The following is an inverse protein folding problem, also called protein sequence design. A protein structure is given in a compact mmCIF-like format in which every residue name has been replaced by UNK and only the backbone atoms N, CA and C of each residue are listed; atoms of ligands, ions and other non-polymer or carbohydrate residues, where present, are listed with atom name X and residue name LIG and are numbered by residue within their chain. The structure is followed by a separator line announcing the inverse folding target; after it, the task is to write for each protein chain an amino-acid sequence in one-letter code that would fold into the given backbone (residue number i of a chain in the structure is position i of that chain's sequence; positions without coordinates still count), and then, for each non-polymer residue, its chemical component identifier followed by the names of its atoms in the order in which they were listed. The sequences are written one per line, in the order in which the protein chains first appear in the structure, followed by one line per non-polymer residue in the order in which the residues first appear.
data_IF_678155854529
#
_entry.id   IF_678155854529
#
_cell.length_a   1.000
_cell.length_b   1.000
_cell.length_c   1.000
_cell.angle_alpha   90.00
_cell.angle_beta   90.00
_cell.angle_gamma   90.00
#
_symmetry.space_group_name_H-M   'P 1'
#
loop_
_entity.id
_entity.type
_entity.pdbx_description
1 polymer ?
#
# COMPACT_ATOMS: atom_id res chain seq x y z
N UNK A 1 -0.42 -10.81 -30.70
CA UNK A 1 -0.25 -10.11 -30.20
C UNK A 1 -0.14 -9.88 -28.56
N UNK A 2 1.58 -10.51 -28.06
CA UNK A 2 1.74 -11.25 -26.92
C UNK A 2 1.72 -10.19 -25.99
N UNK A 3 0.17 -10.56 -24.79
CA UNK A 3 0.02 -10.44 -23.90
C UNK A 3 1.25 -10.31 -22.49
N UNK A 4 1.87 -9.76 -22.87
CA UNK A 4 3.33 -10.05 -21.25
C UNK A 4 3.24 -9.00 -20.85
N UNK A 5 1.69 -9.33 -19.60
CA UNK A 5 1.65 -9.04 -18.44
C UNK A 5 2.79 -9.18 -17.13
N UNK A 6 3.58 -7.76 -17.03
CA UNK A 6 4.62 -7.69 -16.17
C UNK A 6 3.91 -7.88 -14.92
N UNK A 7 4.02 -8.66 -14.09
CA UNK A 7 3.34 -9.52 -12.80
C UNK A 7 4.17 -8.59 -11.29
N UNK A 8 4.97 -7.67 -12.11
CA UNK A 8 5.32 -6.33 -11.23
C UNK A 8 5.59 -5.20 -11.71
N UNK A 9 5.09 -3.93 -11.26
CA UNK A 9 5.07 -2.81 -11.18
C UNK A 9 5.95 -2.02 -10.91
N UNK A 10 7.03 -0.84 -11.24
CA UNK A 10 8.20 -0.43 -10.48
C UNK A 10 7.43 0.95 -9.94
N UNK A 11 7.62 1.62 -9.03
CA UNK A 11 6.58 3.36 -8.77
C UNK A 11 7.87 3.89 -8.78
N UNK A 12 8.73 3.41 -7.45
CA UNK A 12 10.14 4.13 -7.84
C UNK A 12 11.29 3.57 -7.32
N UNK A 13 12.31 3.82 -6.78
CA UNK A 13 13.40 2.93 -6.26
C UNK A 13 13.46 2.45 -4.90
N UNK A 14 12.17 2.58 -4.09
CA UNK A 14 11.66 2.12 -3.01
C UNK A 14 10.58 0.92 -3.12
N UNK A 15 9.74 1.23 -4.03
CA UNK A 15 8.77 0.39 -3.94
C UNK A 15 8.48 0.10 -5.52
N UNK A 16 7.94 -1.60 -5.15
CA UNK A 16 7.80 -2.09 -6.29
C UNK A 16 5.84 -2.80 -5.78
N UNK A 17 5.03 -2.85 -6.94
CA UNK A 17 4.21 -4.10 -6.81
C UNK A 17 3.81 -4.89 -7.49
N UNK A 18 3.42 -6.17 -6.43
CA UNK A 18 3.54 -7.36 -6.96
C UNK A 18 1.95 -7.95 -6.93
N UNK A 19 1.31 -7.88 -8.63
CA UNK A 19 0.59 -8.73 -8.51
C UNK A 19 0.18 -9.89 -7.65
N UNK A 20 -0.88 -9.64 -6.57
CA UNK A 20 -0.85 -11.41 -5.88
C UNK A 20 -1.30 -12.69 -6.72
N UNK A 21 -0.71 -13.86 -6.82
CA UNK A 21 -1.09 -14.94 -7.69
C UNK A 21 -1.63 -16.08 -6.92
N UNK A 22 -1.77 -17.12 -7.19
CA UNK A 22 -2.00 -18.57 -6.15
C UNK A 22 -0.23 -18.80 -5.81
N UNK A 23 0.92 -18.58 -6.64
CA UNK A 23 1.80 -19.40 -6.35
C UNK A 23 2.33 -18.77 -5.05
N UNK A 24 2.84 -17.25 -5.24
CA UNK A 24 2.59 -16.53 -3.86
C UNK A 24 1.99 -16.84 -2.54
N UNK A 25 0.76 -16.77 -2.74
CA UNK A 25 -0.07 -17.40 -1.28
C UNK A 25 0.05 -18.97 -1.34
N UNK A 26 0.69 -19.90 -2.14
CA UNK A 26 0.76 -21.44 -1.98
C UNK A 26 2.31 -21.42 -0.98
N UNK A 27 2.85 -20.61 -1.68
CA UNK A 27 4.67 -21.58 -1.60
C UNK A 27 5.11 -20.35 -0.55
N UNK A 28 4.70 -19.14 -0.24
CA UNK A 28 5.51 -17.91 0.30
C UNK A 28 6.88 -17.22 0.08
N UNK A 29 6.85 -17.42 -1.37
CA UNK A 29 7.81 -17.16 -2.45
C UNK A 29 7.57 -16.35 -3.48
N UNK A 30 8.26 -15.58 -3.74
CA UNK A 30 8.14 -14.39 -5.08
C UNK A 30 9.57 -14.68 -5.87
N UNK A 31 9.24 -15.20 -7.74
CA UNK A 31 10.56 -15.19 -8.03
C UNK A 31 10.90 -13.58 -8.58
N UNK A 32 12.05 -13.31 -8.39
CA UNK A 32 12.36 -12.19 -8.88
C UNK A 32 12.26 -11.86 -10.21
N UNK A 33 12.12 -10.92 -11.15
CA UNK A 33 12.75 -10.61 -12.71
C UNK A 33 13.94 -9.83 -12.64
N UNK A 34 14.97 -10.05 -13.88
CA UNK A 34 16.06 -9.47 -14.14
C UNK A 34 16.41 -8.47 -13.59
N UNK A 35 14.97 -7.40 -14.24
CA UNK A 35 14.80 -6.83 -14.32
C UNK A 35 14.91 -5.70 -12.93
N UNK A 36 14.26 -6.26 -12.04
CA UNK A 36 14.63 -6.61 -10.52
C UNK A 36 15.84 -6.37 -9.78
N UNK A 37 16.62 -6.46 -10.30
CA UNK A 37 17.96 -7.11 -9.72
C UNK A 37 18.71 -5.68 -8.90
N UNK A 38 18.25 -4.66 -9.39
CA UNK A 38 19.26 -3.89 -8.71
C UNK A 38 18.32 -3.23 -7.78
N UNK A 39 16.95 -3.24 -7.28
CA UNK A 39 15.98 -2.94 -6.44
C UNK A 39 16.81 -3.73 -5.23
N UNK A 40 16.82 -4.85 -5.41
CA UNK A 40 17.45 -6.19 -4.22
C UNK A 40 18.66 -6.51 -4.15
N UNK A 41 19.86 -5.40 -5.10
CA UNK A 41 21.19 -5.70 -4.97
C UNK A 41 21.77 -6.98 -5.28
N UNK A 42 21.06 -7.67 -5.86
CA UNK A 42 21.40 -9.18 -6.43
C UNK A 42 22.76 -9.06 -7.03
N UNK A 43 24.01 -7.92 -7.35
CA UNK A 43 24.77 -7.74 -7.90
C UNK A 43 25.92 -7.83 -6.81
N UNK A 44 25.43 -7.59 -5.56
CA UNK A 44 26.50 -7.89 -4.54
C UNK A 44 26.48 -9.03 -4.10
N UNK A 45 25.41 -10.08 -4.05
CA UNK A 45 25.55 -11.14 -3.62
C UNK A 45 26.51 -11.83 -3.94
N UNK A 46 27.00 -13.27 -2.98
CA UNK A 46 27.79 -14.04 -3.63
C UNK A 46 27.04 -15.76 -4.52
N UNK A 47 27.49 -16.60 -4.99
CA UNK A 47 27.60 -18.16 -5.24
C UNK A 47 26.97 -18.57 -3.53
N UNK A 48 25.38 -18.55 -3.75
CA UNK A 48 25.23 -19.41 -2.35
C UNK A 48 24.83 -18.24 -0.97
N UNK A 49 24.68 -17.41 -1.29
CA UNK A 49 24.38 -16.43 -0.20
C UNK A 49 22.56 -16.03 -0.03
N UNK A 50 22.41 -15.92 1.01
CA UNK A 50 21.38 -15.60 1.48
C UNK A 50 21.22 -14.79 2.40
N UNK A 51 20.55 -13.52 2.34
CA UNK A 51 20.36 -12.59 3.17
C UNK A 51 19.09 -12.51 3.84
N UNK A 52 19.20 -12.67 5.68
CA UNK A 52 18.02 -12.46 6.07
C UNK A 52 17.39 -10.87 6.20
N UNK A 53 15.51 -11.16 5.85
CA UNK A 53 15.05 -9.62 5.80
C UNK A 53 14.08 -9.17 6.46
N UNK A 54 13.90 -8.86 6.81
CA UNK A 54 12.51 -8.08 7.74
C UNK A 54 11.25 -7.95 7.37
N UNK A 55 10.11 -7.96 7.29
CA UNK A 55 9.42 -7.42 6.67
C UNK A 55 8.35 -7.35 7.76
N UNK A 56 7.87 -6.18 7.20
CA UNK A 56 6.79 -5.62 8.29
C UNK A 56 5.37 -5.74 7.76
N UNK A 57 4.49 -6.19 8.43
CA UNK A 57 3.01 -6.63 7.52
C UNK A 57 2.15 -6.17 8.55
N UNK A 58 1.05 -5.41 8.33
CA UNK A 58 -0.07 -4.62 9.11
C UNK A 58 0.55 -4.67 10.83
N UNK A 59 1.30 -4.34 10.58
CA UNK A 59 2.20 -3.79 12.75
C UNK A 59 2.72 -4.70 13.11
N UNK A 60 3.06 -6.12 12.63
CA UNK A 60 3.72 -7.59 12.62
C UNK A 60 4.77 -7.59 11.87
N UNK A 61 5.74 -7.88 12.61
CA UNK A 61 7.09 -7.97 12.20
C UNK A 61 7.34 -9.33 11.94
N UNK A 62 7.78 -9.92 10.65
CA UNK A 62 8.28 -11.00 10.22
C UNK A 62 9.61 -11.28 9.51
N UNK A 63 10.02 -12.36 9.43
CA UNK A 63 11.13 -12.55 8.75
C UNK A 63 11.42 -13.75 7.39
N UNK A 64 12.06 -13.58 6.81
CA UNK A 64 12.36 -14.15 5.36
C UNK A 64 13.83 -13.91 4.76
N UNK A 65 13.83 -14.05 3.71
CA UNK A 65 15.31 -14.47 2.80
C UNK A 65 15.44 -13.82 1.48
N UNK A 66 16.22 -13.39 0.96
CA UNK A 66 16.77 -13.42 -0.04
C UNK A 66 17.82 -13.92 -0.64
N UNK A 67 17.79 -14.80 -2.04
CA UNK A 67 18.72 -15.45 -2.55
C UNK A 67 18.83 -15.59 -3.82
N UNK A 68 20.10 -16.10 -4.55
CA UNK A 68 19.74 -16.10 -5.99
C UNK A 68 19.30 -17.55 -6.34
N UNK A 69 18.12 -17.55 -6.96
CA UNK A 69 18.28 -19.37 -7.57
C UNK A 69 19.13 -19.30 -8.66
N UNK A 70 19.31 -18.54 -9.63
CA UNK A 70 20.49 -18.64 -10.51
C UNK A 70 21.53 -17.54 -10.62
N UNK A 71 22.54 -17.71 -10.00
CA UNK A 71 23.62 -17.22 -9.94
C UNK A 71 23.97 -16.42 -11.28
N UNK A 72 24.21 -17.47 -12.50
CA UNK A 72 25.03 -16.74 -13.49
C UNK A 72 24.32 -15.40 -14.15
N UNK A 73 22.47 -15.64 -13.77
CA UNK A 73 21.79 -14.90 -14.63
C UNK A 73 21.10 -13.85 -13.37
N UNK A 74 21.47 -13.54 -12.25
CA UNK A 74 21.21 -12.86 -11.02
C UNK A 74 19.71 -12.89 -10.89
N UNK A 75 19.26 -14.13 -11.21
CA UNK A 75 17.97 -14.08 -11.10
C UNK A 75 17.63 -15.00 -9.19
N UNK A 76 16.68 -14.23 -8.86
CA UNK A 76 16.70 -14.25 -6.96
C UNK A 76 15.07 -14.60 -7.07
N UNK A 77 15.51 -14.74 -5.52
CA UNK A 77 14.16 -15.10 -4.65
C UNK A 77 13.78 -14.40 -3.67
N UNK A 78 12.68 -14.37 -3.44
CA UNK A 78 11.70 -13.55 -2.23
C UNK A 78 11.45 -14.11 -1.17
N UNK A 79 11.77 -15.16 -0.17
CA UNK A 79 10.52 -16.45 0.30
C UNK A 79 10.43 -15.73 2.15
N UNK A 80 9.43 -16.18 2.50
CA UNK A 80 9.26 -15.30 4.15
C UNK A 80 8.51 -16.78 4.76
N UNK A 81 8.40 -16.77 6.03
CA UNK A 81 7.45 -17.80 7.07
C UNK A 81 6.41 -17.83 6.79
N UNK A 82 6.04 -19.12 7.78
CA UNK A 82 4.27 -19.76 7.03
C UNK A 82 3.48 -18.91 7.84
N UNK A 83 3.98 -17.80 9.15
CA UNK A 83 2.81 -17.04 9.54
C UNK A 83 2.62 -16.28 8.63
N UNK A 84 3.12 -15.12 7.64
CA UNK A 84 3.22 -14.33 6.91
C UNK A 84 2.26 -15.08 5.92
N UNK A 85 3.12 -15.84 5.25
CA UNK A 85 1.74 -16.73 4.06
C UNK A 85 0.29 -17.03 4.42
N UNK A 86 -0.11 -17.14 5.52
CA UNK A 86 -1.12 -17.53 6.21
C UNK A 86 -1.75 -16.15 6.07
N UNK A 87 -1.33 -14.85 6.67
CA UNK A 87 -1.99 -13.88 6.91
C UNK A 87 -2.61 -13.74 5.29
N UNK A 88 -1.22 -13.14 4.54
CA UNK A 88 -1.33 -12.65 3.14
C UNK A 88 -2.73 -13.58 2.12
N UNK A 89 -2.33 -15.50 2.63
CA UNK A 89 -3.39 -15.94 2.26
C UNK A 89 -4.85 -15.52 2.69
N UNK A 90 -5.03 -15.72 4.23
CA UNK A 90 -6.87 -15.71 4.89
C UNK A 90 -7.21 -13.73 4.13
N UNK A 91 -6.33 -12.93 3.96
CA UNK A 91 -6.32 -11.28 2.97
C UNK A 91 -6.54 -11.47 1.93
N UNK A 92 -5.93 -12.66 0.85
CA UNK A 92 -6.24 -12.35 -0.76
C UNK A 92 -6.80 -13.37 -1.03
N UNK A 93 -7.35 -14.80 -0.02
CA UNK A 93 -7.58 -15.59 -0.66
C UNK A 93 -9.05 -15.65 -1.37
N UNK A 94 -10.03 -15.20 -0.91
CA UNK A 94 -11.44 -14.81 -1.58
C UNK A 94 -11.38 -14.18 -2.81
N UNK A 95 -10.11 -13.27 -3.67
CA UNK A 95 -10.35 -12.64 -4.82
C UNK A 95 -9.08 -13.54 -5.74
N UNK A 96 -8.54 -14.57 -4.90
CA UNK A 96 -7.44 -15.20 -5.94
C UNK A 96 -8.57 -16.74 -6.26
N UNK A 97 -9.12 -17.53 -5.29
CA UNK A 97 -9.89 -18.54 -4.78
C UNK A 97 -11.27 -18.95 -5.29
N UNK A 98 -11.77 -17.79 -4.61
CA UNK A 98 -13.28 -17.72 -4.73
C UNK A 98 -14.57 -17.21 -6.12
N UNK A 99 -13.58 -16.37 -6.86
CA UNK A 99 -13.66 -16.34 -8.09
C UNK A 99 -14.47 -17.43 -8.97
N UNK A 100 -14.68 -18.73 -8.49
CA UNK A 100 -14.67 -20.03 -9.49
C UNK A 100 -16.56 -19.43 -10.30
N UNK A 101 -15.65 -19.23 -11.49
CA UNK A 101 -16.70 -19.15 -12.57
C UNK A 101 -16.72 -18.04 -13.54
N UNK A 102 -16.18 -16.57 -12.82
CA UNK A 102 -16.01 -15.50 -13.42
C UNK A 102 -14.57 -15.04 -14.02
N UNK A 103 -13.57 -15.34 -15.18
CA UNK A 103 -12.25 -14.43 -15.46
C UNK A 103 -12.19 -13.55 -13.98
N UNK A 104 -11.18 -13.99 -13.53
CA UNK A 104 -10.31 -12.76 -12.59
C UNK A 104 -10.25 -11.96 -13.74
N UNK A 105 -10.84 -10.78 -13.89
CA UNK A 105 -10.19 -9.68 -14.78
C UNK A 105 -8.82 -9.09 -13.78
N UNK A 106 -7.48 -9.51 -14.48
CA UNK A 106 -6.34 -8.82 -14.65
C UNK A 106 -6.00 -7.73 -13.45
N UNK A 107 -6.81 -7.18 -14.20
CA UNK A 107 -7.11 -5.67 -13.38
C UNK A 107 -7.12 -5.78 -11.46
N UNK A 108 -8.25 -6.68 -11.35
CA UNK A 108 -8.90 -7.05 -10.13
C UNK A 108 -8.09 -7.71 -8.82
N UNK A 109 -6.82 -8.26 -9.43
CA UNK A 109 -6.34 -8.95 -8.33
C UNK A 109 -5.35 -8.30 -7.53
N UNK A 110 -5.51 -8.87 -5.91
CA UNK A 110 -4.95 -7.91 -5.31
C UNK A 110 -3.28 -7.36 -5.52
N UNK A 111 -2.96 -6.30 -5.14
CA UNK A 111 -1.76 -5.77 -4.93
C UNK A 111 -0.65 -6.27 -3.80
N UNK A 112 0.32 -6.53 -4.21
CA UNK A 112 1.08 -6.83 -2.85
C UNK A 112 2.20 -5.51 -3.04
N UNK A 113 2.33 -4.51 -2.13
CA UNK A 113 3.31 -3.58 -2.27
C UNK A 113 3.84 -3.44 -1.40
N UNK A 114 5.26 -3.31 -1.48
CA UNK A 114 6.70 -4.34 -1.16
C UNK A 114 7.44 -2.43 -1.17
N UNK A 115 7.82 -1.86 -0.21
CA UNK A 115 8.75 -0.47 0.32
C UNK A 115 9.94 -1.34 0.76
N UNK A 116 10.97 -0.94 0.36
CA UNK A 116 12.34 -0.57 0.69
C UNK A 116 12.60 0.45 1.63
N UNK A 117 12.47 0.23 3.29
CA UNK A 117 12.78 1.03 3.70
C UNK A 117 14.42 0.98 4.53
N UNK A 118 14.46 0.09 4.29
CA UNK A 118 16.18 -0.28 4.14
C UNK A 118 16.68 -1.41 3.17
N UNK A 119 18.27 -1.49 3.10
CA UNK A 119 18.58 -2.89 2.32
C UNK A 119 17.53 -4.00 2.34
N UNK A 120 17.84 -4.30 3.41
CA UNK A 120 17.35 -5.90 3.87
C UNK A 120 15.90 -5.45 4.83
N UNK A 121 15.29 -4.22 5.16
CA UNK A 121 13.81 -4.00 6.02
C UNK A 121 12.90 -3.37 5.05
N UNK A 122 11.88 -4.22 4.87
CA UNK A 122 10.65 -3.89 4.00
C UNK A 122 10.04 -3.87 4.80
N UNK A 123 8.40 -2.88 4.31
CA UNK A 123 7.65 -3.11 4.57
C UNK A 123 6.18 -3.39 3.49
N UNK A 124 5.76 -3.88 4.04
CA UNK A 124 4.79 -5.02 2.62
C UNK A 124 2.84 -4.30 3.46
N UNK A 125 2.20 -3.75 2.38
CA UNK A 125 0.75 -3.85 2.00
C UNK A 125 0.03 -4.53 1.29
N UNK A 126 -1.01 -5.15 1.35
CA UNK A 126 -1.97 -5.38 0.02
C UNK A 126 -3.33 -4.10 0.18
N UNK A 127 -3.13 -4.09 -1.68
CA UNK A 127 -4.33 -2.97 -1.99
C UNK A 127 -5.29 -3.95 -2.68
N UNK A 128 -6.64 -3.66 -2.68
CA UNK A 128 -7.32 -4.05 -3.16
C UNK A 128 -8.55 -3.03 -4.46
N UNK A 129 -7.71 -3.54 -6.13
CA UNK A 129 -8.42 -2.30 -6.36
C UNK A 129 -9.37 -2.20 -6.37
N UNK A 130 -10.77 -3.51 -6.30
CA UNK A 130 -12.33 -3.74 -7.04
C UNK A 130 -12.92 -2.57 -5.32
N UNK A 131 -12.39 -3.17 -4.24
CA UNK A 131 -12.93 -2.71 -2.86
C UNK A 131 -12.19 -0.80 -2.78
N UNK A 132 -11.06 -0.38 -3.12
CA UNK A 132 -10.47 0.76 -3.81
C UNK A 132 -11.81 1.48 -5.05
N UNK A 133 -11.97 0.54 -6.05
CA UNK A 133 -12.91 1.44 -6.65
C UNK A 133 -14.18 1.23 -6.46
N UNK A 134 -14.64 0.78 -5.48
CA UNK A 134 -16.29 0.43 -5.05
C UNK A 134 -16.56 1.74 -3.70
N UNK A 135 -15.76 1.46 -3.12
CA UNK A 135 -15.68 2.72 -1.93
C UNK A 135 -15.89 4.56 -2.82
N UNK A 136 -14.72 5.05 -3.25
CA UNK A 136 -14.60 5.86 -4.39
C UNK A 136 -15.98 5.65 -5.17
N UNK A 137 -16.47 5.17 -5.64
CA UNK A 137 -17.96 5.01 -6.13
C UNK A 137 -18.84 5.64 -5.06
N UNK A 138 -18.52 5.08 -4.11
CA UNK A 138 -20.07 5.08 -3.23
C UNK A 138 -19.83 6.08 -2.03
N UNK A 139 -18.88 7.14 -2.53
CA UNK A 139 -18.45 8.63 -1.66
C UNK A 139 -19.16 9.19 -2.88
N UNK A 140 -18.94 8.77 -4.15
CA UNK A 140 -19.79 10.28 -5.36
C UNK A 140 -21.32 9.84 -5.51
N UNK A 141 -21.55 8.72 -5.21
CA UNK A 141 -23.22 9.16 -4.66
C UNK A 141 -24.01 8.92 -3.97
N UNK A 142 -23.34 9.05 -2.88
CA UNK A 142 -23.80 9.46 -1.39
C UNK A 142 -24.17 10.92 -1.08
N UNK A 143 -25.91 10.75 -1.21
CA UNK A 143 -27.21 12.10 -1.29
C UNK A 143 -26.28 13.21 -0.55
N UNK A 144 -25.75 13.19 1.09
CA UNK A 144 -24.94 14.38 1.82
C UNK A 144 -23.97 14.41 0.90
N UNK A 145 -23.64 14.83 -0.08
CA UNK A 145 -22.38 15.48 -0.61
C UNK A 145 -21.59 16.75 -0.05
N UNK A 146 -22.82 17.16 1.00
CA UNK A 146 -22.29 18.22 1.89
C UNK A 146 -21.51 17.86 2.79
N UNK A 147 -21.36 16.80 3.63
CA UNK A 147 -20.64 15.97 4.29
C UNK A 147 -19.30 16.09 4.22
N UNK A 148 -18.91 15.74 3.26
CA UNK A 148 -17.19 15.31 2.38
C UNK A 148 -16.93 16.24 1.47
N UNK A 149 -17.83 17.49 1.24
CA UNK A 149 -16.95 18.53 0.97
C UNK A 149 -17.11 18.37 -0.93
N UNK A 150 -17.69 19.55 -1.33
CA UNK A 150 -18.07 19.45 -3.59
C UNK A 150 -17.23 19.66 -4.08
N UNK A 151 -15.82 19.67 -3.47
CA UNK A 151 -14.08 19.88 -4.18
C UNK A 151 -13.29 18.58 -4.32
N UNK A 152 -13.64 17.96 -3.49
CA UNK A 152 -12.50 16.46 -3.52
C UNK A 152 -12.79 16.06 -5.06
N UNK A 153 -12.41 16.55 -5.93
CA UNK A 153 -12.33 15.90 -7.13
C UNK A 153 -11.33 14.76 -7.58
N UNK A 154 -9.87 14.89 -6.97
CA UNK A 154 -9.27 14.10 -7.45
C UNK A 154 -8.99 13.18 -5.83
N UNK A 155 -9.72 13.89 -4.47
CA UNK A 155 -9.30 12.87 -3.43
C UNK A 155 -10.45 11.32 -3.64
N UNK A 156 -11.65 11.45 -4.77
CA UNK A 156 -12.79 10.48 -4.73
C UNK A 156 -12.39 10.13 -6.34
N UNK A 157 -11.43 10.22 -7.14
CA UNK A 157 -10.98 9.94 -8.22
C UNK A 157 -10.48 8.84 -7.79
N UNK A 158 -11.75 7.06 -8.30
CA UNK A 158 -10.31 5.90 -8.04
C UNK A 158 -9.35 5.40 -8.85
N UNK A 159 -8.91 6.07 -9.64
CA UNK A 159 -7.90 5.93 -10.42
C UNK A 159 -6.48 6.72 -9.72
N UNK A 160 -6.78 7.93 -9.15
CA UNK A 160 -6.10 9.03 -8.17
C UNK A 160 -5.72 8.04 -7.19
N UNK A 161 -6.58 7.41 -6.11
CA UNK A 161 -6.63 6.72 -4.95
C UNK A 161 -5.90 5.38 -5.25
N UNK A 162 -6.46 4.82 -6.06
CA UNK A 162 -5.08 3.40 -6.58
C UNK A 162 -3.57 3.63 -6.28
N UNK A 163 -3.55 4.84 -7.40
CA UNK A 163 -2.13 5.15 -7.40
C UNK A 163 -1.52 6.01 -6.37
N UNK A 164 -1.90 6.69 -5.62
CA UNK A 164 -1.79 7.40 -4.45
C UNK A 164 -1.73 6.11 -3.01
N UNK A 165 -2.22 5.17 -3.08
CA UNK A 165 -1.83 4.17 -2.21
C UNK A 165 -1.32 3.30 -2.81
N UNK A 166 -1.06 2.62 -4.07
CA UNK A 166 0.62 2.23 -4.80
C UNK A 166 1.83 3.29 -4.11
N UNK A 167 1.77 4.24 -4.00
CA UNK A 167 3.21 4.83 -3.25
C UNK A 167 2.95 4.87 -1.89
N UNK A 168 1.90 5.45 -1.41
CA UNK A 168 1.76 5.73 0.15
C UNK A 168 1.34 5.04 1.06
N UNK A 169 1.13 3.45 0.91
CA UNK A 169 0.64 2.34 1.36
C UNK A 169 -0.94 2.94 1.86
N UNK A 170 -1.39 2.04 2.92
CA UNK A 170 -3.03 1.97 2.95
C UNK A 170 -3.28 2.27 4.58
N UNK A 171 -2.26 2.66 4.96
CA UNK A 171 -2.32 3.75 6.87
C UNK A 171 -2.25 4.46 6.80
N UNK A 172 -2.58 5.55 7.58
CA UNK A 172 -2.69 6.61 8.00
C UNK A 172 -1.31 7.56 7.90
N UNK A 173 -1.13 8.19 6.89
CA UNK A 173 0.37 9.17 6.90
C UNK A 173 0.19 9.97 8.03
N UNK A 174 -0.61 10.28 8.92
CA UNK A 174 -0.31 11.37 9.91
C UNK A 174 -0.55 10.43 11.72
N UNK A 175 -1.24 9.21 11.46
CA UNK A 175 -1.78 8.87 12.93
C UNK A 175 -1.03 7.34 12.67
N UNK A 176 -0.93 6.74 11.53
CA UNK A 176 -0.38 5.16 11.51
C UNK A 176 -1.63 4.55 11.85
N UNK A 177 -2.93 5.03 11.62
CA UNK A 177 -4.09 4.05 12.05
C UNK A 177 -4.43 3.34 10.24
N UNK A 178 -4.69 2.34 10.94
CA UNK A 178 -5.20 1.11 9.45
C UNK A 178 -6.51 0.67 10.13
N UNK A 179 -7.29 0.94 8.78
CA UNK A 179 -9.03 0.57 9.07
C UNK A 179 -8.62 -1.50 8.74
N UNK A 180 -8.40 -1.75 7.57
CA UNK A 180 -8.72 -2.98 7.66
C UNK A 180 -7.37 -4.02 8.89
N UNK A 181 -6.35 -3.24 9.29
CA UNK A 181 -5.75 -4.19 10.45
C UNK A 181 -6.96 -4.02 12.12
N UNK A 182 -7.75 -2.96 11.67
CA UNK A 182 -8.51 -2.66 13.13
C UNK A 182 -10.10 -3.34 12.93
N UNK A 183 -10.62 -3.00 11.99
CA UNK A 183 -11.96 -3.63 11.62
C UNK A 183 -12.31 -4.98 10.89
N UNK A 184 -10.93 -5.60 10.57
CA UNK A 184 -11.09 -6.66 9.52
C UNK A 184 -11.21 -6.52 8.05
N UNK A 185 -12.32 -7.07 7.79
CA UNK A 185 -12.54 -7.19 6.21
C UNK A 185 -13.92 -6.50 5.96
N UNK A 186 -14.57 -5.68 6.71
CA UNK A 186 -15.23 -4.53 7.06
C UNK A 186 -15.01 -3.45 5.77
N UNK A 187 -13.58 -3.07 6.90
CA UNK A 187 -12.99 -1.89 6.47
C UNK A 187 -11.33 -2.18 5.31
N UNK A 188 -11.95 -3.04 4.34
CA UNK A 188 -10.88 -3.78 3.47
C UNK A 188 -10.64 -2.61 2.42
N UNK A 189 -9.82 -2.04 2.04
CA UNK A 189 -9.52 -0.73 1.10
C UNK A 189 -9.98 0.37 1.28
N UNK A 190 -10.13 0.56 2.86
CA UNK A 190 -10.92 1.73 3.19
C UNK A 190 -10.10 2.81 3.64
N UNK A 191 -9.93 3.79 3.73
CA UNK A 191 -8.80 4.97 3.73
C UNK A 191 -9.28 6.25 2.99
N UNK A 192 -9.29 7.12 3.48
CA UNK A 192 -9.13 8.93 2.89
C UNK A 192 -8.18 9.07 2.18
N UNK A 193 -8.34 9.78 0.78
CA UNK A 193 -6.91 10.25 0.49
C UNK A 193 -7.28 11.67 0.44
N UNK A 194 -6.25 12.43 1.03
CA UNK A 194 -6.42 13.96 1.11
C UNK A 194 -5.12 14.80 0.21
N UNK A 195 -5.91 15.50 -0.35
CA UNK A 195 -4.71 16.52 -1.64
C UNK A 195 -4.16 17.76 -0.11
N UNK A 196 -3.20 17.74 -0.74
CA UNK A 196 -2.20 18.64 0.16
C UNK A 196 -2.08 20.13 -0.78
N UNK A 197 -2.44 21.23 0.13
CA UNK A 197 -2.45 22.55 -0.56
C UNK A 197 -3.55 23.24 -1.60
N UNK A 198 -3.32 23.62 -2.18
CA UNK A 198 -4.84 24.63 -3.31
C UNK A 198 -5.17 23.20 -3.74
N UNK A 199 -6.45 23.71 -3.73
CA UNK A 199 -7.45 22.04 -4.85
C UNK A 199 -7.36 22.83 -6.28
N UNK A 200 -7.32 24.38 -6.81
CA UNK A 200 -7.36 24.72 -8.04
C UNK A 200 -6.74 24.51 -9.07
N UNK A 201 -5.56 23.21 -8.65
CA UNK A 201 -4.54 23.02 -9.76
C UNK A 201 -5.15 21.66 -10.80
N UNK A 202 -4.83 21.51 -11.47
CA UNK A 202 -5.16 20.32 -12.15
C UNK A 202 -4.46 19.02 -12.03
N UNK A 203 -5.08 17.93 -12.70
CA UNK A 203 -4.06 16.73 -11.93
C UNK A 203 -2.87 16.44 -12.37
N UNK A 204 -2.47 17.19 -14.16
CA UNK A 204 -1.17 17.26 -14.69
C UNK A 204 -0.44 17.88 -13.77
N UNK A 205 -1.13 19.05 -12.92
CA UNK A 205 0.08 20.00 -12.41
C UNK A 205 0.56 19.42 -10.80
N UNK A 206 0.16 18.15 -10.45
CA UNK A 206 -0.24 17.59 -9.21
C UNK A 206 1.02 16.28 -9.18
N UNK A 207 1.47 16.53 -8.20
CA UNK A 207 2.78 15.46 -7.65
C UNK A 207 1.35 14.23 -6.84
N UNK A 208 2.06 13.12 -7.03
CA UNK A 208 1.09 11.69 -6.22
C UNK A 208 1.76 12.04 -5.05
N UNK A 209 3.17 11.86 -5.27
CA UNK A 209 3.71 11.62 -3.46
C UNK A 209 4.02 12.66 -2.74
N UNK A 210 3.91 13.71 -3.20
CA UNK A 210 3.81 14.91 -2.45
C UNK A 210 2.24 15.86 -2.08
N UNK A 211 1.74 15.92 -3.04
CA UNK A 211 0.58 16.40 -3.14
C UNK A 211 -0.74 15.87 -2.52
N UNK A 212 -0.59 14.60 -1.98
CA UNK A 212 -1.57 13.58 -1.85
C UNK A 212 -1.24 12.43 -0.44
N UNK A 213 -1.90 12.19 0.41
CA UNK A 213 -1.76 11.27 1.49
C UNK A 213 -2.97 10.67 1.96
N UNK A 214 -2.69 9.08 2.25
CA UNK A 214 -4.11 8.40 2.91
C UNK A 214 -3.92 8.84 4.12
N UNK A 215 -5.51 9.38 4.25
CA UNK A 215 -5.18 9.37 6.15
C UNK A 215 -6.76 8.91 6.10
N UNK A 216 -7.06 8.48 7.62
CA UNK A 216 -8.10 7.89 8.24
C UNK A 216 -9.29 9.08 8.35
N UNK A 217 -10.47 8.73 8.71
CA UNK A 217 -11.35 9.58 8.82
C UNK A 217 -11.38 10.81 9.74
N UNK A 218 -10.78 10.54 10.99
CA UNK A 218 -10.60 11.54 12.24
C UNK A 218 -9.75 12.58 11.34
N UNK A 219 -8.84 12.46 11.30
CA UNK A 219 -7.60 13.19 10.40
C UNK A 219 -8.35 14.02 9.15
N UNK A 220 -8.64 12.87 8.39
CA UNK A 220 -9.35 13.50 7.31
C UNK A 220 -9.91 15.18 7.62
N UNK A 221 -11.22 14.98 8.65
CA UNK A 221 -11.79 15.67 9.22
C UNK A 221 -11.17 17.08 10.08
N UNK A 222 -9.90 16.64 10.74
CA UNK A 222 -9.24 17.77 11.33
C UNK A 222 -8.43 18.57 10.13
N UNK A 223 -8.32 17.97 9.06
CA UNK A 223 -7.60 18.72 7.92
C UNK A 223 -8.38 19.52 7.26
N UNK A 224 -9.58 19.28 7.11
CA UNK A 224 -10.87 20.24 6.47
C UNK A 224 -11.50 20.82 7.24
N UNK A 225 -11.33 20.57 8.68
CA UNK A 225 -12.19 21.70 9.65
C UNK A 225 -11.10 23.07 10.01
N UNK A 226 -9.82 22.93 9.57
CA UNK A 226 -8.48 23.58 10.21
C UNK A 226 -8.20 24.27 8.58
N UNK A 227 -8.29 24.40 7.52
CA UNK A 227 -8.25 25.15 6.24
C UNK A 227 -8.38 26.20 6.77
N UNK A 228 -9.38 26.99 7.56
CA UNK A 228 -8.82 28.70 7.80
C UNK A 228 -7.98 28.93 8.13
N UNK A 229 -7.04 27.56 8.75
CA UNK A 229 -5.90 28.51 9.52
C UNK A 229 -4.32 27.58 8.85
N UNK A 230 -4.87 26.80 7.66
CA UNK A 230 -3.86 26.21 7.08
C UNK A 230 -3.18 25.53 8.08
N UNK A 231 -3.25 23.92 8.74
CA UNK A 231 -3.03 23.32 9.45
C UNK A 231 -2.84 22.12 8.21
N UNK A 232 -0.60 22.16 9.06
CA UNK A 232 -0.74 20.78 7.62
C UNK A 232 -0.60 20.22 8.63
N UNK A 233 0.06 18.98 7.62
CA UNK A 233 0.35 17.37 7.58
C UNK A 233 1.13 17.33 8.77
N UNK A 234 1.98 18.35 8.71
CA UNK A 234 3.24 18.19 9.70
C UNK A 234 2.81 18.50 11.04
N UNK A 235 2.31 19.42 11.09
CA UNK A 235 1.88 20.06 12.32
C UNK A 235 0.74 18.76 12.84
N UNK A 236 -0.14 18.54 12.31
CA UNK A 236 -1.15 17.56 13.18
C UNK A 236 -0.24 16.43 13.45
N UNK A 237 0.66 16.11 12.84
CA UNK A 237 1.46 14.92 13.21
C UNK A 237 2.21 15.22 14.48
N UNK A 238 2.72 16.33 14.69
CA UNK A 238 3.29 16.92 15.98
C UNK A 238 2.23 16.97 16.95
N UNK A 239 1.20 17.47 16.95
CA UNK A 239 0.15 17.73 17.75
C UNK A 239 -0.61 16.35 18.49
N UNK A 240 -0.62 15.64 17.59
CA UNK A 240 -0.68 13.87 17.89
C UNK A 240 0.41 13.09 19.07
N UNK A 241 1.68 13.25 18.39
CA UNK A 241 2.80 12.98 19.08
C UNK A 241 2.73 13.48 20.25
N UNK A 242 2.58 14.45 20.58
CA UNK A 242 2.69 15.49 21.88
C UNK A 242 1.92 14.84 22.81
N UNK A 243 0.19 14.79 22.30
CA UNK A 243 -0.94 14.17 22.66
C UNK A 243 -0.58 13.11 23.25
N UNK A 244 -0.12 12.45 22.50
CA UNK A 244 0.18 10.75 22.74
C UNK A 244 1.41 10.57 23.82
N UNK A 245 2.36 11.09 23.47
CA UNK A 245 3.31 11.86 25.01
C UNK A 245 3.10 12.09 26.78
N UNK A 246 2.14 13.06 26.23
CA UNK A 246 1.05 13.40 27.41
C UNK A 246 0.47 12.34 28.05
N UNK A 247 -0.88 11.57 27.27
CA UNK A 247 -1.35 10.60 28.05
C UNK A 247 -0.84 9.41 28.58
N UNK A 248 0.67 9.27 28.21
CA UNK A 248 1.77 8.07 28.86
C UNK A 248 2.31 8.39 29.95
N UNK A 249 2.37 9.66 30.44
CA UNK A 249 2.95 10.13 31.74
C UNK A 249 2.07 10.25 32.11
N UNK A 250 0.19 10.40 32.52
CA UNK A 250 -0.46 10.52 33.24
C UNK A 250 -1.29 8.75 33.05
N UNK A 251 -0.60 7.87 32.66
CA UNK A 251 -1.06 6.68 33.38
C UNK A 251 0.23 5.65 33.86
#
# INVERSE_FOLDING_TARGET
MEKTVHSFEIINERIIIKRIDKSLLTYGEIRIPNYLRDFFHFHEMEKHDRWDIEITYNHTLYYGVLYLDDYKRLRGKLRWGKELTRELRNTASKYIYESYGYDIREENAPLLRIEKVDRLIFRADVIFPEEVEKDAKEYMFHEDKFIYGVKARYELDPDVRLKVLKIHGVSCGICGFNFEHIYGDVAKGYIQIHQIGMEDKNLEELNLEKDFIPVCDNCHGILHRSKEVDLSVKELQQIIKIQSELHKLDK
#
